data_IF_749230640394
#
_entry.id   IF_749230640394
#
_cell.length_a   1.000
_cell.length_b   1.000
_cell.length_c   1.000
_cell.angle_alpha   90.00
_cell.angle_beta   90.00
_cell.angle_gamma   90.00
#
_symmetry.space_group_name_H-M   'P 1'
#
loop_
_entity.id
_entity.type
_entity.pdbx_description
1 polymer ?
#
# COMPACT_ATOMS: atom_id res chain seq x y z
N UNK A 1 6.72 1.20 -1.85
CA UNK A 1 6.05 2.62 -2.06
C UNK A 1 6.30 3.29 -1.19
N UNK A 2 7.90 3.81 -1.81
CA UNK A 2 8.23 4.45 -1.43
C UNK A 2 7.87 6.43 -2.13
N UNK A 3 7.31 6.67 -2.91
CA UNK A 3 6.77 7.54 -3.57
C UNK A 3 5.81 8.30 -3.12
N UNK A 4 4.74 6.98 -2.89
CA UNK A 4 3.34 7.08 -1.94
C UNK A 4 3.60 7.60 -0.41
N UNK A 5 4.97 7.27 0.34
CA UNK A 5 4.98 7.39 1.59
C UNK A 5 5.32 9.53 1.37
N UNK A 6 6.09 9.55 0.71
CA UNK A 6 6.27 10.93 0.03
C UNK A 6 5.05 11.92 0.03
N UNK A 7 4.11 11.29 -0.78
CA UNK A 7 2.89 12.12 -1.32
C UNK A 7 2.20 12.48 -0.39
N UNK A 8 2.13 11.31 0.94
CA UNK A 8 0.99 11.16 2.40
C UNK A 8 1.55 12.36 3.03
N UNK A 9 3.51 12.45 3.19
CA UNK A 9 3.98 13.42 4.26
C UNK A 9 4.09 14.33 3.60
N UNK A 10 3.90 15.16 2.05
CA UNK A 10 3.66 16.04 1.90
C UNK A 10 2.29 16.62 2.52
N UNK A 11 1.06 15.47 1.80
CA UNK A 11 -0.12 16.37 2.22
C UNK A 11 -0.48 16.56 3.98
N UNK A 12 0.45 15.83 4.76
CA UNK A 12 0.24 16.27 5.78
C UNK A 12 1.27 17.35 6.78
N UNK A 13 2.06 17.79 6.01
CA UNK A 13 2.73 19.18 5.95
C UNK A 13 2.65 20.08 5.43
N UNK A 14 1.67 19.93 4.57
CA UNK A 14 1.14 21.01 3.68
C UNK A 14 -0.31 21.16 4.68
N UNK A 15 -0.64 20.44 5.32
CA UNK A 15 -2.36 20.61 5.78
C UNK A 15 -3.26 20.24 4.81
N UNK A 16 -3.13 19.70 3.60
CA UNK A 16 -3.90 19.69 2.08
C UNK A 16 -4.89 18.09 2.74
N UNK A 17 -5.86 18.59 3.42
CA UNK A 17 -6.77 17.49 3.76
C UNK A 17 -7.67 18.03 4.64
N UNK A 18 -8.48 17.16 4.41
CA UNK A 18 -9.37 17.45 5.36
C UNK A 18 -10.52 17.18 6.78
N UNK A 19 -11.03 17.83 7.54
CA UNK A 19 -10.81 17.19 8.82
C UNK A 19 -11.29 16.17 9.22
N UNK A 20 -10.54 15.43 10.06
CA UNK A 20 -10.48 14.02 10.22
C UNK A 20 -10.06 13.21 9.18
N UNK A 21 -9.00 13.54 8.40
CA UNK A 21 -8.09 12.72 7.13
C UNK A 21 -6.92 12.38 8.17
N UNK A 22 -6.62 13.25 9.18
CA UNK A 22 -4.88 13.21 9.61
C UNK A 22 -4.54 12.17 10.19
N UNK A 23 -5.05 10.55 10.96
CA UNK A 23 -4.46 9.48 11.49
C UNK A 23 -4.71 8.68 10.37
N UNK A 24 -5.86 9.21 9.53
CA UNK A 24 -6.07 7.96 7.89
C UNK A 24 -4.48 8.18 7.19
N UNK A 25 -4.09 9.55 7.14
CA UNK A 25 -3.42 9.69 6.68
C UNK A 25 -2.02 8.81 7.52
N UNK A 26 -1.75 9.07 8.77
CA UNK A 26 -0.61 8.37 9.70
C UNK A 26 -1.01 7.17 9.50
N UNK A 27 -1.60 6.51 9.42
CA UNK A 27 -1.72 4.83 9.39
C UNK A 27 -1.38 4.64 8.17
N UNK A 28 -1.69 5.27 6.72
CA UNK A 28 -1.43 4.78 5.64
C UNK A 28 -0.03 4.69 5.39
N UNK A 29 0.66 6.02 6.25
CA UNK A 29 2.18 6.15 6.31
C UNK A 29 2.88 4.26 6.41
N UNK A 30 2.14 4.17 7.73
CA UNK A 30 3.07 2.88 8.14
C UNK A 30 2.40 1.53 7.58
N UNK A 31 1.05 1.40 7.08
CA UNK A 31 1.03 0.42 6.00
C UNK A 31 1.98 0.54 4.66
N UNK A 32 2.12 2.02 4.42
CA UNK A 32 3.30 1.59 2.91
C UNK A 32 4.34 1.13 3.46
N UNK A 33 5.03 1.56 4.73
CA UNK A 33 6.36 0.77 5.01
C UNK A 33 6.06 -0.43 5.43
N UNK A 34 4.75 -0.99 6.13
CA UNK A 34 5.03 -2.87 6.08
C UNK A 34 4.87 -3.24 4.94
N UNK A 35 3.98 -2.57 3.77
CA UNK A 35 4.48 -2.85 2.41
C UNK A 35 5.20 -3.45 1.66
N UNK A 36 6.04 -1.52 1.41
CA UNK A 36 7.58 -1.54 1.51
C UNK A 36 8.38 -2.78 1.55
N UNK A 37 8.37 -3.48 2.99
CA UNK A 37 8.96 -4.52 3.77
C UNK A 37 8.95 -5.69 3.17
N UNK A 38 7.11 -5.67 2.85
CA UNK A 38 6.76 -7.19 2.28
C UNK A 38 7.30 -7.38 0.61
N UNK A 39 7.43 -6.02 0.15
CA UNK A 39 7.65 -6.37 -1.23
C UNK A 39 8.92 -6.21 -1.20
N UNK A 40 9.77 -6.18 -0.66
CA UNK A 40 11.27 -6.21 -0.52
C UNK A 40 11.55 -8.03 -0.21
N UNK A 41 11.03 -8.72 0.88
CA UNK A 41 10.56 -10.07 1.14
C UNK A 41 10.43 -11.08 -0.20
N UNK A 42 9.28 -9.98 -0.54
CA UNK A 42 8.40 -11.27 -2.00
C UNK A 42 9.51 -11.24 -2.96
N UNK A 43 10.55 -10.14 -3.18
CA UNK A 43 11.46 -9.78 -3.89
C UNK A 43 12.59 -10.74 -3.91
N UNK A 44 13.26 -10.91 -2.30
CA UNK A 44 14.07 -12.13 -2.20
C UNK A 44 13.17 -13.49 -2.79
N UNK A 45 12.39 -13.98 -1.63
CA UNK A 45 11.54 -14.96 -2.00
C UNK A 45 11.71 -15.62 -3.56
N UNK A 46 10.89 -14.80 -4.96
CA UNK A 46 10.74 -14.52 -5.90
C UNK A 46 12.76 -15.30 -6.75
N UNK A 47 13.80 -14.56 -6.02
CA UNK A 47 14.83 -14.83 -6.62
C UNK A 47 15.30 -16.37 -5.94
N UNK A 48 15.43 -16.48 -4.94
CA UNK A 48 15.18 -18.24 -4.49
C UNK A 48 14.57 -18.82 -5.23
N UNK A 49 13.45 -18.62 -5.74
CA UNK A 49 12.28 -19.66 -6.06
C UNK A 49 11.31 -19.60 -5.32
N UNK A 50 11.48 -19.14 -4.17
CA UNK A 50 10.16 -19.24 -2.89
C UNK A 50 9.20 -18.71 -3.33
N UNK A 51 8.30 -19.53 -4.77
CA UNK A 51 7.07 -19.02 -4.63
C UNK A 51 5.36 -19.19 -3.64
N UNK A 52 6.25 -19.82 -2.93
CA UNK A 52 5.06 -19.51 -1.49
C UNK A 52 5.24 -18.81 -0.83
N UNK A 53 6.13 -18.63 -0.43
CA UNK A 53 6.46 -16.70 0.42
C UNK A 53 6.40 -15.97 -0.47
N UNK A 54 7.09 -15.88 -1.52
CA UNK A 54 6.60 -14.76 -2.89
C UNK A 54 5.03 -14.20 -2.78
N UNK A 55 3.56 -15.41 -2.94
CA UNK A 55 2.87 -14.84 -2.54
C UNK A 55 2.71 -14.40 -1.30
N UNK A 56 2.49 -14.91 -0.70
CA UNK A 56 2.39 -14.49 0.78
C UNK A 56 2.89 -13.26 1.56
N UNK A 57 3.89 -12.21 0.64
CA UNK A 57 4.14 -11.43 0.97
C UNK A 57 3.71 -10.39 -0.20
N UNK A 58 3.50 -10.28 -1.76
CA UNK A 58 2.94 -10.13 -2.34
C UNK A 58 1.49 -9.39 -2.11
N UNK A 59 0.46 -10.69 -1.16
CA UNK A 59 -0.49 -10.91 -1.00
C UNK A 59 -0.72 -9.41 0.32
N UNK A 60 0.20 -10.01 1.53
CA UNK A 60 0.12 -8.57 2.34
C UNK A 60 0.77 -7.30 1.69
N UNK A 61 1.68 -7.39 0.90
CA UNK A 61 1.67 -5.46 0.32
C UNK A 61 0.71 -5.13 -0.78
N UNK A 62 0.13 -6.14 -0.75
CA UNK A 62 -1.37 -5.86 -1.63
C UNK A 62 -2.31 -5.48 -1.10
N UNK A 63 -2.52 -5.71 0.26
CA UNK A 63 -3.41 -5.29 1.21
C UNK A 63 -3.37 -3.85 1.97
N UNK A 64 -2.32 -3.02 1.61
CA UNK A 64 -1.68 -1.76 1.92
C UNK A 64 -2.56 -0.75 1.42
N UNK A 65 -2.65 -0.99 0.19
CA UNK A 65 -3.36 0.54 -0.53
C UNK A 65 -4.94 0.39 0.07
N UNK A 66 -5.16 -0.90 -0.35
CA UNK A 66 -6.81 -1.03 0.05
C UNK A 66 -7.16 -1.22 2.01
N UNK A 67 -6.60 -1.17 2.48
CA UNK A 67 -6.40 -0.90 4.46
C UNK A 67 -6.25 0.32 4.29
N UNK A 68 -5.67 1.14 3.69
CA UNK A 68 -5.20 2.40 3.70
C UNK A 68 -6.75 3.56 3.56
N UNK A 69 -7.37 2.74 2.45
CA UNK A 69 -9.09 3.66 1.57
C UNK A 69 -10.08 3.02 2.84
N UNK A 70 -9.74 1.62 3.68
CA UNK A 70 -10.48 1.20 4.52
C UNK A 70 -10.58 2.38 5.62
N UNK A 71 -9.43 2.53 6.17
CA UNK A 71 -9.66 3.22 7.51
C UNK A 71 -9.69 5.17 7.19
N UNK A 72 -10.04 5.75 5.69
CA UNK A 72 -10.63 6.57 5.12
C UNK A 72 -11.83 6.92 5.38
N UNK A 73 -12.51 5.48 4.72
CA UNK A 73 -14.12 5.20 4.32
C UNK A 73 -14.56 5.63 6.33
N UNK A 74 -14.23 4.53 7.05
CA UNK A 74 -14.28 4.47 8.92
C UNK A 74 -13.86 6.10 9.80
N UNK A 75 -13.30 6.38 8.87
CA UNK A 75 -12.81 7.94 9.14
C UNK A 75 -14.04 9.06 8.95
N UNK A 76 -15.27 7.93 8.23
CA UNK A 76 -16.39 8.97 7.06
C UNK A 76 -15.82 9.88 5.75
N UNK A 77 -14.90 9.67 5.98
CA UNK A 77 -14.20 10.43 4.63
C UNK A 77 -14.76 9.67 3.23
N UNK A 78 -15.45 10.13 2.66
CA UNK A 78 -16.05 9.43 0.99
C UNK A 78 -14.87 9.17 0.51
N UNK A 79 -14.01 9.87 0.15
CA UNK A 79 -13.07 9.83 -1.05
C UNK A 79 -11.49 10.43 -0.12
N UNK A 80 -10.22 9.50 0.01
CA UNK A 80 -8.85 9.89 0.24
C UNK A 80 -8.55 10.82 -0.77
N UNK A 81 -7.37 11.19 -0.55
CA UNK A 81 -6.84 12.00 -1.62
C UNK A 81 -5.30 10.91 -2.02
N UNK A 82 -5.54 9.70 -1.88
CA UNK A 82 -4.91 8.85 -2.23
C UNK A 82 -5.30 8.05 -2.83
N UNK A 83 -6.55 7.79 -3.39
CA UNK A 83 -7.40 6.75 -3.69
C UNK A 83 -7.28 6.59 -5.27
N UNK A 84 -6.49 7.39 -6.21
CA UNK A 84 -6.20 7.35 -7.78
C UNK A 84 -4.77 6.54 -7.30
N UNK A 85 -4.02 7.11 -6.38
CA UNK A 85 -2.24 6.46 -6.28
C UNK A 85 -2.48 4.60 -5.64
N UNK A 86 -3.35 4.95 -4.82
CA UNK A 86 -3.64 3.32 -4.10
C UNK A 86 -4.24 2.56 -5.44
N UNK A 87 -5.05 2.84 -6.13
CA UNK A 87 -5.42 1.70 -7.08
C UNK A 87 -4.47 1.60 -8.03
N UNK A 88 -3.73 2.37 -8.41
CA UNK A 88 -1.98 2.02 -9.16
C UNK A 88 -1.42 1.44 -8.49
N UNK A 89 -1.55 1.41 -7.42
CA UNK A 89 -0.49 0.48 -6.24
C UNK A 89 -0.72 -0.69 -6.26
N UNK A 90 -2.37 -0.90 -6.40
CA UNK A 90 -2.70 -2.16 -6.01
C UNK A 90 -2.41 -2.91 -7.04
N UNK A 91 -2.69 -2.05 -8.00
CA UNK A 91 -2.52 -2.97 -9.59
C UNK A 91 -0.80 -3.14 -10.24
N UNK A 92 -0.49 -2.42 -9.45
CA UNK A 92 1.46 -2.68 -9.86
C UNK A 92 1.68 -3.97 -8.83
N UNK A 93 1.42 -4.21 -7.95
CA UNK A 93 1.23 -5.54 -6.99
C UNK A 93 0.79 -6.50 -7.39
N UNK A 94 -0.66 -6.07 -8.03
CA UNK A 94 -1.72 -7.26 -8.51
C UNK A 94 -0.86 -8.09 -9.62
N UNK A 95 -0.52 -7.46 -10.61
CA UNK A 95 0.52 -8.31 -12.00
C UNK A 95 1.23 -9.43 -11.25
N UNK A 96 2.58 -9.05 -10.20
CA UNK A 96 3.70 -10.03 -10.14
C UNK A 96 3.04 -10.88 -8.91
N UNK A 97 1.73 -10.73 -8.22
CA UNK A 97 1.54 -11.76 -7.39
C UNK A 97 0.50 -12.84 -8.56
N UNK A 98 -0.52 -12.20 -9.83
CA UNK A 98 -0.83 -12.86 -10.43
C UNK A 98 -0.32 -14.00 -11.10
N UNK A 99 1.35 -13.87 -11.98
CA UNK A 99 2.23 -14.51 -12.65
C UNK A 99 3.22 -15.32 -11.51
N UNK A 100 2.98 -15.15 -10.41
CA UNK A 100 3.72 -15.89 -9.07
C UNK A 100 2.27 -16.80 -8.63
N UNK A 101 1.62 -16.60 -8.51
CA UNK A 101 0.50 -17.92 -8.91
C UNK A 101 0.62 -18.92 -9.67
N UNK A 102 1.25 -18.85 -11.75
CA UNK A 102 1.15 -19.52 -12.35
C UNK A 102 2.88 -20.28 -11.95
N UNK A 103 3.48 -19.96 -10.76
CA UNK A 103 4.90 -21.11 -10.66
C UNK A 103 4.45 -22.18 -9.48
#
# INVERSE_FOLDING_TARGET
MTSLKGIVDNIIKSKSYDKGSEIPLQDCLELYSDGTDSLNEALMNVKSRDYGSAKVNLGAALDAPDTCETGFKEGKQLKSPLTNDNNVLFQKILIPLAFTNML
#
